data_IF_247396136589
#
_entry.id   IF_247396136589
#
_cell.length_a   1.000
_cell.length_b   1.000
_cell.length_c   1.000
_cell.angle_alpha   90.00
_cell.angle_beta   90.00
_cell.angle_gamma   90.00
#
_symmetry.space_group_name_H-M   'P 1'
#
loop_
_entity.id
_entity.type
_entity.pdbx_description
1 polymer ?
#
# COMPACT_ATOMS: atom_id res chain seq x y z
N UNK A 1 -9.26 26.34 -14.66
CA UNK A 1 -9.16 24.83 -13.81
C UNK A 1 -9.60 24.33 -14.46
N UNK A 2 -9.18 22.45 -14.20
CA UNK A 2 -9.73 21.52 -14.73
C UNK A 2 -11.04 21.50 -14.72
N UNK A 3 -11.53 21.40 -16.44
CA UNK A 3 -12.66 21.21 -17.05
C UNK A 3 -13.60 20.04 -15.85
N UNK A 4 -12.99 19.11 -15.27
CA UNK A 4 -13.75 18.37 -14.89
C UNK A 4 -14.63 18.85 -13.65
N UNK A 5 -13.29 19.58 -13.04
CA UNK A 5 -14.14 20.51 -11.53
C UNK A 5 -14.97 21.21 -12.02
N UNK A 6 -14.92 22.23 -12.52
CA UNK A 6 -15.91 22.86 -13.22
C UNK A 6 -17.44 22.07 -13.63
N UNK A 7 -17.85 21.65 -14.06
CA UNK A 7 -18.57 20.27 -14.28
C UNK A 7 -19.28 20.03 -12.92
N UNK A 8 -18.38 19.53 -11.92
CA UNK A 8 -18.83 18.96 -10.73
C UNK A 8 -19.52 19.71 -10.14
N UNK A 9 -18.78 21.64 -10.05
CA UNK A 9 -19.20 22.52 -9.45
C UNK A 9 -20.43 22.79 -9.92
N UNK A 10 -20.98 23.08 -11.15
CA UNK A 10 -22.33 23.17 -11.52
C UNK A 10 -22.85 22.22 -11.43
N UNK A 11 -22.51 21.04 -11.32
CA UNK A 11 -23.92 20.10 -10.80
C UNK A 11 -24.17 20.44 -9.31
N UNK A 12 -23.66 20.31 -8.78
CA UNK A 12 -23.47 20.87 -7.15
C UNK A 12 -24.76 21.96 -6.75
N UNK A 13 -24.29 23.01 -7.86
CA UNK A 13 -25.08 24.48 -7.64
C UNK A 13 -26.26 24.20 -8.63
N UNK A 14 -26.47 23.60 -9.57
CA UNK A 14 -27.96 22.61 -10.12
C UNK A 14 -28.85 22.15 -9.01
N UNK A 15 -28.35 21.34 -8.69
CA UNK A 15 -28.72 20.32 -7.22
C UNK A 15 -28.79 21.23 -6.49
N UNK A 16 -28.28 22.11 -5.84
CA UNK A 16 -28.40 22.95 -4.53
C UNK A 16 -29.88 23.97 -5.14
N UNK A 17 -29.71 25.03 -6.07
CA UNK A 17 -30.58 25.82 -6.86
C UNK A 17 -32.10 24.57 -6.35
N UNK A 18 -32.27 23.79 -6.65
CA UNK A 18 -33.49 22.82 -6.98
C UNK A 18 -33.83 22.32 -5.53
N UNK A 19 -33.06 23.00 -4.26
CA UNK A 19 -33.41 22.36 -2.99
C UNK A 19 -33.05 21.39 -2.81
N UNK A 20 -31.82 20.58 -3.08
CA UNK A 20 -31.38 19.61 -2.75
C UNK A 20 -30.43 19.98 -1.56
N UNK A 21 -30.31 19.21 -0.51
CA UNK A 21 -28.96 19.50 0.44
C UNK A 21 -27.96 19.32 -0.11
N UNK A 22 -26.75 19.77 0.10
CA UNK A 22 -25.22 20.41 -0.51
C UNK A 22 -24.78 18.86 -0.15
N UNK A 23 -24.94 18.14 1.09
CA UNK A 23 -24.93 16.67 1.14
C UNK A 23 -25.66 15.72 0.59
N UNK A 24 -26.86 16.11 0.01
CA UNK A 24 -27.34 15.06 -0.91
C UNK A 24 -26.90 15.11 -2.55
N UNK A 25 -26.68 16.24 -2.98
CA UNK A 25 -26.11 16.96 -4.03
C UNK A 25 -25.08 16.22 -4.34
N UNK A 26 -23.57 16.13 -3.35
CA UNK A 26 -22.36 15.54 -2.82
C UNK A 26 -22.66 14.34 -3.04
N UNK A 27 -23.34 13.33 -2.72
CA UNK A 27 -23.25 12.04 -2.65
C UNK A 27 -24.36 11.49 -4.25
N UNK A 28 -24.40 12.25 -4.90
CA UNK A 28 -24.33 11.44 -6.55
C UNK A 28 -23.33 12.23 -7.20
N UNK A 29 -22.42 12.58 -6.73
CA UNK A 29 -20.98 12.59 -6.92
C UNK A 29 -19.96 12.06 -6.72
N UNK A 30 -20.17 10.25 -6.80
CA UNK A 30 -18.95 9.27 -5.56
C UNK A 30 -17.86 9.48 -5.79
N UNK A 31 -17.42 9.62 -7.44
CA UNK A 31 -16.23 10.16 -8.00
C UNK A 31 -15.25 11.69 -7.41
N UNK A 32 -16.26 12.06 -7.20
CA UNK A 32 -15.83 13.40 -6.58
C UNK A 32 -15.57 14.00 -5.02
N UNK A 33 -16.48 12.63 -4.66
CA UNK A 33 -16.97 13.39 -2.93
C UNK A 33 -17.06 11.64 -2.94
N UNK A 34 -15.96 11.46 -0.99
CA UNK A 34 -16.11 10.20 -0.44
C UNK A 34 -17.26 9.88 0.34
N UNK A 35 -17.37 9.03 1.13
CA UNK A 35 -18.50 8.75 2.17
C UNK A 35 -18.47 9.71 3.08
N UNK A 36 -16.68 9.89 3.90
CA UNK A 36 -16.58 10.32 4.56
C UNK A 36 -17.32 11.79 4.41
N UNK A 37 -16.64 12.50 3.21
CA UNK A 37 -16.67 13.92 2.93
C UNK A 37 -18.29 14.06 3.13
N UNK A 38 -19.04 13.21 2.56
CA UNK A 38 -20.15 13.17 2.18
C UNK A 38 -20.95 13.18 3.75
N UNK A 39 -20.78 12.32 4.79
CA UNK A 39 -21.26 12.75 6.24
C UNK A 39 -21.12 13.32 6.58
N UNK A 40 -19.41 14.07 6.60
CA UNK A 40 -19.23 15.62 6.85
C UNK A 40 -19.55 16.30 6.51
N UNK A 41 -20.34 16.91 5.41
CA UNK A 41 -21.41 17.55 4.68
C UNK A 41 -22.73 17.38 5.24
N UNK A 42 -23.29 16.13 5.79
CA UNK A 42 -24.45 16.46 6.35
C UNK A 42 -24.13 16.40 7.13
N UNK A 43 -23.79 16.47 8.33
CA UNK A 43 -23.41 17.04 9.92
C UNK A 43 -23.49 18.56 9.56
N UNK A 44 -22.34 18.87 9.08
CA UNK A 44 -22.45 20.08 8.76
C UNK A 44 -23.72 21.02 8.97
N UNK A 45 -24.56 20.47 7.60
CA UNK A 45 -25.95 21.11 7.27
C UNK A 45 -26.99 20.80 8.76
N UNK A 46 -27.03 19.66 9.06
CA UNK A 46 -27.83 19.61 10.67
C UNK A 46 -27.58 20.14 11.45
N UNK A 47 -26.37 20.86 11.41
CA UNK A 47 -25.62 21.44 12.76
C UNK A 47 -25.18 23.01 12.30
N UNK A 48 -25.98 23.00 10.99
CA UNK A 48 -25.42 24.84 10.48
C UNK A 48 -24.22 25.18 10.79
N UNK A 49 -23.02 24.32 10.37
CA UNK A 49 -21.69 24.43 10.56
C UNK A 49 -20.81 24.14 9.40
N UNK A 50 -21.63 24.14 8.18
CA UNK A 50 -21.03 24.10 6.86
C UNK A 50 -19.96 24.58 6.65
N UNK A 51 -19.54 25.44 7.05
CA UNK A 51 -18.54 26.76 7.15
C UNK A 51 -16.84 25.02 7.52
N UNK A 52 -17.44 24.53 9.19
CA UNK A 52 -16.54 23.96 9.96
C UNK A 52 -16.42 22.83 9.17
N UNK A 53 -17.44 21.95 8.37
CA UNK A 53 -17.71 20.80 7.77
C UNK A 53 -16.64 20.88 6.45
N UNK A 54 -16.73 22.17 5.68
CA UNK A 54 -15.50 22.10 4.50
C UNK A 54 -14.17 22.03 4.96
N UNK A 55 -14.19 22.91 6.20
CA UNK A 55 -12.55 22.62 6.91
C UNK A 55 -12.05 21.87 7.11
N UNK A 56 -12.80 20.60 7.85
CA UNK A 56 -12.72 19.58 8.37
C UNK A 56 -12.27 18.21 7.27
N UNK A 57 -13.28 18.46 6.13
CA UNK A 57 -13.31 18.24 4.92
C UNK A 57 -11.74 18.00 4.05
N UNK A 58 -11.37 19.66 3.77
CA UNK A 58 -9.81 19.79 3.56
C UNK A 58 -8.77 18.96 4.50
N UNK A 59 -9.00 19.36 5.90
CA UNK A 59 -7.89 18.85 6.65
C UNK A 59 -8.04 17.43 6.52
N UNK A 60 -9.07 16.79 6.22
CA UNK A 60 -8.99 15.15 6.24
C UNK A 60 -8.13 14.70 4.57
N UNK A 61 -8.34 15.23 3.41
CA UNK A 61 -8.23 15.12 2.45
C UNK A 61 -6.39 15.73 2.49
N UNK A 62 -6.27 16.66 2.95
CA UNK A 62 -4.78 17.19 3.01
C UNK A 62 -4.00 16.00 3.71
N UNK A 63 -4.43 15.65 5.18
CA UNK A 63 -3.88 14.51 5.60
C UNK A 63 -3.81 13.27 4.93
N UNK A 64 -4.49 12.35 3.91
CA UNK A 64 -4.57 11.67 3.18
C UNK A 64 -3.22 11.99 1.93
N UNK A 65 -3.11 12.88 1.47
CA UNK A 65 -1.94 13.52 0.45
C UNK A 65 -0.94 13.58 0.88
N UNK A 66 -0.79 14.15 1.90
CA UNK A 66 0.58 13.71 3.04
C UNK A 66 1.32 12.74 3.06
N UNK A 67 0.69 11.70 3.54
CA UNK A 67 0.92 10.15 3.49
C UNK A 67 0.76 9.63 2.22
N UNK A 68 0.32 9.67 0.99
CA UNK A 68 0.44 9.12 -0.51
C UNK A 68 1.27 9.87 -1.16
N UNK A 69 1.79 11.28 -0.68
CA UNK A 69 3.04 11.75 -1.29
C UNK A 69 4.06 11.46 -0.94
N UNK A 70 4.72 11.45 0.69
CA UNK A 70 5.53 10.46 1.14
C UNK A 70 5.67 9.34 1.04
N UNK A 71 4.79 8.38 0.63
CA UNK A 71 4.88 6.96 0.31
C UNK A 71 5.07 7.25 -1.27
N UNK A 72 4.75 7.65 -1.53
CA UNK A 72 4.93 8.18 -3.36
C UNK A 72 6.24 8.22 -3.58
N UNK A 73 6.78 9.38 -2.88
CA UNK A 73 8.17 10.06 -2.63
C UNK A 73 9.24 8.50 -2.49
N UNK A 74 9.08 8.07 -1.58
CA UNK A 74 9.97 6.91 -0.75
C UNK A 74 10.22 5.44 -1.84
N UNK A 75 8.87 5.67 -2.86
CA UNK A 75 9.21 3.91 -3.44
C UNK A 75 10.04 4.28 -4.51
N UNK A 76 10.66 5.77 -5.05
CA UNK A 76 11.03 6.20 -6.13
C UNK A 76 12.54 5.95 -5.91
N UNK A 77 13.25 5.82 -4.83
CA UNK A 77 14.75 5.61 -4.94
C UNK A 77 14.72 3.82 -5.30
N UNK A 78 14.02 2.84 -4.60
CA UNK A 78 13.94 1.20 -4.50
C UNK A 78 13.68 1.26 -6.06
N UNK A 79 12.76 1.71 -6.82
CA UNK A 79 12.44 1.28 -8.31
C UNK A 79 13.13 1.87 -9.05
N UNK A 80 13.77 2.88 -9.30
CA UNK A 80 15.25 3.20 -9.97
C UNK A 80 16.10 2.30 -9.62
N UNK A 81 16.80 2.07 -8.15
CA UNK A 81 18.14 1.16 -8.38
C UNK A 81 17.31 -0.51 -8.90
N UNK A 82 16.02 -1.00 -8.31
CA UNK A 82 15.58 -2.42 -9.38
C UNK A 82 15.47 -2.22 -10.66
N UNK A 83 15.34 -1.49 -11.28
CA UNK A 83 15.49 -1.79 -12.85
C UNK A 83 16.23 -1.30 -13.45
N UNK A 84 17.01 -0.54 -13.22
CA UNK A 84 18.92 -0.49 -13.12
C UNK A 84 19.29 -2.08 -13.07
N UNK A 85 19.27 -2.28 -12.63
CA UNK A 85 19.66 -3.70 -11.56
C UNK A 85 18.85 -5.19 -12.73
N UNK A 86 17.64 -4.63 -12.84
CA UNK A 86 16.94 -5.74 -13.77
C UNK A 86 17.22 -5.40 -14.91
N UNK A 87 17.44 -4.53 -15.35
CA UNK A 87 18.47 -4.38 -16.87
C UNK A 87 19.56 -4.70 -17.10
N UNK A 88 20.12 -4.52 -16.21
CA UNK A 88 21.43 -5.39 -16.41
C UNK A 88 21.85 -6.78 -15.97
N UNK A 89 20.74 -7.21 -15.29
CA UNK A 89 20.86 -8.65 -15.44
C UNK A 89 19.88 -9.35 -16.84
N UNK A 90 18.96 -8.44 -17.36
CA UNK A 90 18.93 -8.92 -19.12
C UNK A 90 19.38 -9.14 -19.77
N UNK A 91 20.39 -7.57 -19.97
CA UNK A 91 21.43 -7.67 -20.39
C UNK A 91 22.78 -8.80 -20.44
N UNK A 92 22.94 -8.97 -19.19
CA UNK A 92 23.85 -9.86 -18.94
C UNK A 92 23.81 -11.36 -19.75
N UNK A 93 22.11 -11.09 -19.48
CA UNK A 93 21.42 -12.43 -19.89
C UNK A 93 21.74 -13.14 -21.23
N UNK A 94 21.15 -11.68 -21.95
CA UNK A 94 20.66 -11.57 -23.98
C UNK A 94 22.36 -11.75 -23.97
N UNK A 95 23.46 -10.98 -23.99
CA UNK A 95 24.50 -10.66 -24.68
C UNK A 95 25.76 -11.53 -23.81
N UNK A 96 25.52 -11.30 -22.72
CA UNK A 96 27.15 -11.76 -22.08
C UNK A 96 27.20 -13.22 -21.75
N UNK A 97 26.02 -14.01 -21.86
CA UNK A 97 26.04 -15.53 -21.10
C UNK A 97 26.31 -16.20 -22.68
N UNK A 98 25.52 -15.90 -23.59
CA UNK A 98 25.71 -16.95 -25.45
C UNK A 98 26.96 -16.49 -25.84
N UNK A 99 28.33 -15.45 -25.39
CA UNK A 99 29.15 -15.66 -25.98
C UNK A 99 30.15 -16.03 -24.90
N UNK A 100 30.05 -16.40 -23.76
CA UNK A 100 30.54 -17.55 -22.44
C UNK A 100 30.10 -18.66 -22.91
N UNK A 101 28.81 -18.95 -23.51
CA UNK A 101 28.84 -20.59 -23.50
C UNK A 101 29.22 -21.10 -25.02
N UNK A 102 29.38 -19.68 -26.44
CA UNK A 102 30.25 -20.13 -27.45
C UNK A 102 31.68 -20.26 -27.30
N UNK A 103 32.42 -19.58 -26.52
CA UNK A 103 33.82 -19.93 -26.18
C UNK A 103 33.64 -21.28 -25.54
N UNK A 104 32.92 -21.72 -24.73
CA UNK A 104 33.43 -22.55 -23.66
C UNK A 104 32.85 -24.14 -24.67
N UNK A 105 31.70 -23.99 -25.60
CA UNK A 105 31.44 -25.55 -26.23
C UNK A 105 32.65 -25.76 -27.67
N UNK A 106 33.63 -24.43 -27.65
CA UNK A 106 34.83 -24.34 -28.49
C UNK A 106 35.90 -25.09 -27.95
N UNK A 107 35.89 -25.11 -26.78
CA UNK A 107 36.86 -25.81 -25.56
C UNK A 107 36.59 -27.66 -25.75
N UNK A 108 35.53 -27.75 -26.14
CA UNK A 108 34.99 -29.73 -26.12
C UNK A 108 34.60 -30.24 -24.93
N UNK A 109 34.41 -28.94 -23.18
CA UNK A 109 34.15 -29.80 -22.59
C UNK A 109 32.89 -29.36 -21.45
N UNK A 110 32.55 -30.14 -21.08
CA UNK A 110 30.75 -30.33 -21.15
C UNK A 110 30.39 -29.04 -19.72
N UNK A 111 29.76 -28.09 -19.59
CA UNK A 111 29.67 -27.27 -19.01
C UNK A 111 29.55 -27.70 -17.53
N UNK A 112 29.65 -26.73 -16.10
CA UNK A 112 29.35 -26.88 -15.13
C UNK A 112 27.95 -26.38 -15.07
N UNK A 113 27.13 -27.20 -14.11
CA UNK A 113 26.00 -27.06 -13.44
C UNK A 113 25.14 -25.90 -13.46
N UNK A 114 26.39 -25.20 -12.76
CA UNK A 114 25.70 -23.71 -12.96
C UNK A 114 25.42 -22.68 -13.66
N UNK A 115 26.70 -23.20 -14.57
CA UNK A 115 26.58 -22.24 -16.13
C UNK A 115 25.15 -22.54 -16.53
N UNK A 116 25.37 -23.78 -17.17
CA UNK A 116 24.10 -24.97 -17.83
C UNK A 116 22.84 -24.10 -17.36
N UNK A 117 22.36 -24.05 -16.17
CA UNK A 117 21.63 -23.31 -15.48
C UNK A 117 21.14 -21.71 -15.92
N UNK A 118 22.20 -21.10 -15.91
CA UNK A 118 22.28 -19.87 -16.23
C UNK A 118 21.90 -19.87 -18.14
N UNK A 119 22.74 -20.62 -18.85
CA UNK A 119 22.14 -20.40 -19.97
C UNK A 119 21.17 -21.11 -20.81
N UNK A 120 20.12 -21.92 -19.87
CA UNK A 120 19.10 -22.06 -19.82
C UNK A 120 17.88 -21.37 -19.63
N UNK A 121 18.57 -20.44 -18.60
CA UNK A 121 17.55 -19.39 -18.29
C UNK A 121 17.76 -18.11 -19.33
N UNK A 122 19.27 -17.90 -20.10
CA UNK A 122 19.62 -16.46 -21.01
C UNK A 122 18.28 -17.32 -22.56
N UNK A 123 18.31 -18.78 -22.98
CA UNK A 123 17.58 -19.47 -23.59
C UNK A 123 16.48 -18.77 -23.92
N UNK A 124 15.70 -19.25 -22.53
CA UNK A 124 14.40 -18.67 -22.22
C UNK A 124 13.95 -17.57 -22.51
N UNK A 125 14.89 -16.48 -21.88
CA UNK A 125 14.69 -15.14 -22.07
C UNK A 125 14.60 -14.49 -23.02
N UNK A 126 15.92 -15.24 -24.00
CA UNK A 126 15.84 -14.66 -25.15
C UNK A 126 14.76 -15.37 -26.41
N UNK A 127 14.41 -16.67 -26.45
CA UNK A 127 13.31 -16.57 -27.53
C UNK A 127 11.78 -16.39 -26.51
N UNK A 128 11.32 -16.46 -25.17
CA UNK A 128 10.39 -16.35 -24.76
C UNK A 128 10.27 -15.26 -24.12
N UNK A 129 11.15 -14.06 -24.00
CA UNK A 129 11.23 -12.91 -22.93
C UNK A 129 10.22 -12.13 -23.26
N UNK A 130 9.23 -12.32 -25.20
CA UNK A 130 8.46 -11.55 -24.99
C UNK A 130 6.83 -12.36 -24.72
N UNK A 131 7.01 -13.22 -24.89
CA UNK A 131 6.08 -14.25 -24.37
C UNK A 131 5.72 -14.48 -23.02
N UNK A 132 6.82 -13.98 -22.20
CA UNK A 132 6.87 -14.41 -20.48
C UNK A 132 6.54 -12.73 -20.30
N UNK A 133 6.84 -11.80 -20.59
CA UNK A 133 6.64 -10.56 -20.72
C UNK A 133 4.84 -9.89 -21.17
N UNK A 134 4.10 -11.01 -22.31
CA UNK A 134 2.97 -10.87 -22.31
C UNK A 134 2.15 -11.92 -21.19
N UNK A 135 2.52 -13.05 -21.01
CA UNK A 135 2.16 -13.91 -19.66
C UNK A 135 2.20 -13.04 -19.10
N UNK A 136 2.89 -12.50 -18.09
CA UNK A 136 3.28 -11.25 -16.65
C UNK A 136 1.55 -10.64 -16.95
N UNK A 137 1.67 -9.67 -17.78
CA UNK A 137 0.41 -8.85 -18.53
C UNK A 137 -0.95 -9.61 -18.47
N UNK A 138 -0.77 -10.95 -19.09
CA UNK A 138 -2.15 -11.49 -19.02
C UNK A 138 -2.60 -12.25 -17.76
N UNK A 139 -1.74 -12.62 -16.59
CA UNK A 139 -1.67 -13.14 -15.49
C UNK A 139 -1.98 -11.96 -14.73
N UNK A 140 -1.67 -10.57 -14.65
CA UNK A 140 -1.93 -9.77 -14.28
C UNK A 140 -3.13 -9.05 -14.49
N UNK A 141 -3.77 -9.37 -15.66
CA UNK A 141 -5.24 -8.72 -16.07
C UNK A 141 -5.99 -9.57 -15.57
N UNK A 142 -5.82 -11.15 -15.73
CA UNK A 142 -6.40 -12.06 -14.88
C UNK A 142 -6.48 -12.22 -13.84
N UNK A 143 -5.49 -11.80 -12.87
CA UNK A 143 -5.68 -11.42 -11.59
C UNK A 143 -6.03 -10.53 -11.10
N UNK A 144 -6.07 -9.60 -11.52
CA UNK A 144 -7.05 -8.26 -11.53
C UNK A 144 -8.58 -8.51 -11.63
N UNK A 145 -8.61 -9.04 -12.63
CA UNK A 145 -9.95 -9.65 -12.88
C UNK A 145 -10.70 -10.72 -12.01
N UNK A 146 -9.89 -12.13 -11.68
CA UNK A 146 -10.13 -12.44 -10.53
C UNK A 146 -10.03 -11.54 -8.91
N UNK A 147 -9.86 -10.76 -8.99
CA UNK A 147 -9.90 -10.04 -7.99
C UNK A 147 -10.99 -9.23 -7.60
N UNK A 148 -11.42 -8.40 -9.06
CA UNK A 148 -12.16 -7.20 -8.36
C UNK A 148 -13.68 -8.61 -8.84
N UNK A 149 -13.72 -10.01 -8.82
CA UNK A 149 -14.88 -11.30 -8.64
C UNK A 149 -15.29 -11.58 -7.81
N UNK A 150 -13.96 -12.00 -6.93
CA UNK A 150 -13.56 -12.60 -5.70
C UNK A 150 -13.86 -11.96 -4.86
N UNK A 151 -14.45 -11.65 -3.50
CA UNK A 151 -14.25 -10.87 -2.50
C UNK A 151 -13.45 -11.78 -1.44
N UNK A 152 -13.22 -12.79 -1.41
CA UNK A 152 -12.95 -13.79 -0.62
C UNK A 152 -11.03 -13.89 -1.01
N UNK A 153 -10.98 -14.03 -2.49
CA UNK A 153 -9.57 -13.54 -2.58
C UNK A 153 -9.24 -12.54 -2.29
N UNK A 154 -9.83 -11.20 -2.52
CA UNK A 154 -9.74 -10.12 -2.08
C UNK A 154 -9.30 -9.70 -0.60
N UNK A 155 -9.96 -10.75 0.19
CA UNK A 155 -9.79 -10.21 1.62
C UNK A 155 -8.76 -11.40 2.27
N UNK A 156 -8.03 -12.86 1.81
CA UNK A 156 -7.03 -13.55 1.96
C UNK A 156 -5.87 -13.14 1.46
N UNK A 157 -6.01 -12.43 0.27
CA UNK A 157 -4.89 -11.12 -0.38
C UNK A 157 -4.42 -9.88 0.76
N UNK A 158 -5.58 -9.13 1.20
CA UNK A 158 -4.98 -8.44 2.36
C UNK A 158 -4.92 -8.83 3.58
N UNK A 159 -5.37 -10.12 3.96
CA UNK A 159 -4.86 -10.51 5.18
C UNK A 159 -3.15 -11.25 4.52
N UNK A 160 -2.87 -11.68 3.92
CA UNK A 160 -1.54 -12.16 3.18
C UNK A 160 -0.89 -10.91 3.26
N UNK A 161 -0.85 -9.80 2.85
CA UNK A 161 -0.13 -8.48 2.90
C UNK A 161 0.08 -8.12 4.39
N UNK A 162 -1.20 -8.04 5.32
CA UNK A 162 -0.77 -7.96 6.86
C UNK A 162 0.41 -8.85 7.61
N UNK A 163 0.73 -9.94 6.90
CA UNK A 163 1.71 -11.22 7.15
C UNK A 163 2.95 -10.98 6.64
N UNK A 164 3.28 -9.67 5.75
CA UNK A 164 4.56 -10.01 5.18
C UNK A 164 5.70 -9.27 6.72
N UNK A 165 6.59 -9.81 6.54
CA UNK A 165 7.45 -8.81 7.31
C UNK A 165 7.71 -7.76 7.00
N UNK A 166 8.12 -6.94 8.03
CA UNK A 166 8.26 -5.50 7.58
C UNK A 166 7.16 -4.68 7.32
N UNK A 167 6.99 -4.79 5.79
CA UNK A 167 5.85 -4.11 5.28
C UNK A 167 3.56 -4.20 6.08
N UNK A 168 3.68 -5.69 6.75
CA UNK A 168 2.56 -5.88 6.86
C UNK A 168 2.19 -5.07 8.24
N UNK A 169 2.97 -5.07 9.38
CA UNK A 169 3.39 -3.45 10.71
C UNK A 169 2.65 -2.38 10.05
N UNK A 170 3.55 -1.81 8.86
CA UNK A 170 3.00 -0.52 8.30
C UNK A 170 1.56 -0.42 7.82
N UNK A 171 1.37 -1.40 7.16
CA UNK A 171 -0.18 -1.18 6.38
C UNK A 171 -0.75 -1.54 7.66
N UNK A 172 -0.68 -2.36 8.87
CA UNK A 172 -2.11 -2.32 9.71
C UNK A 172 -1.74 -0.96 10.50
N UNK A 173 -0.67 -0.82 10.62
CA UNK A 173 -0.96 0.94 11.08
C UNK A 173 -1.05 1.83 10.51
N UNK A 174 -0.98 2.21 9.16
CA UNK A 174 -1.04 3.23 8.59
C UNK A 174 -2.69 2.89 8.28
N UNK A 175 -3.59 2.20 8.57
CA UNK A 175 -4.94 1.60 8.31
C UNK A 175 -5.51 2.11 9.38
N UNK A 176 -4.83 1.29 10.79
CA UNK A 176 -5.45 2.20 11.96
C UNK A 176 -5.51 3.67 12.10
N UNK A 177 -3.98 4.31 11.91
CA UNK A 177 -4.29 5.96 11.64
C UNK A 177 -5.39 6.50 11.56
N UNK A 178 -5.56 5.79 9.49
CA UNK A 178 -6.60 6.42 9.07
C UNK A 178 -7.69 6.22 9.71
N UNK A 179 -7.94 5.29 10.33
CA UNK A 179 -9.37 4.99 11.01
C UNK A 179 -9.21 5.77 12.24
N UNK A 180 -8.87 5.67 13.07
CA UNK A 180 -8.80 6.48 14.04
C UNK A 180 -8.36 8.27 13.73
N UNK A 181 -8.00 8.69 12.87
CA UNK A 181 -8.03 10.08 12.33
C UNK A 181 -9.46 10.37 11.87
N UNK A 182 -10.13 9.38 10.67
CA UNK A 182 -11.91 9.60 10.55
C UNK A 182 -12.68 9.36 11.53
N UNK A 183 -12.54 8.59 12.52
CA UNK A 183 -13.15 8.52 13.59
C UNK A 183 -13.07 9.85 14.43
N UNK A 184 -11.89 10.45 15.20
CA UNK A 184 -12.02 11.66 15.33
C UNK A 184 -12.55 12.33 15.05
N UNK A 185 -12.11 13.04 13.40
CA UNK A 185 -12.61 14.16 13.04
C UNK A 185 -14.53 13.96 13.02
N UNK A 186 -14.67 12.64 12.64
CA UNK A 186 -15.93 12.41 12.36
C UNK A 186 -16.94 13.24 13.70
N UNK A 187 -16.27 12.21 14.89
CA UNK A 187 -16.81 12.76 16.38
C UNK A 187 -16.81 13.43 16.97
N UNK A 188 -15.95 14.55 16.14
CA UNK A 188 -15.89 15.57 16.54
C UNK A 188 -16.65 16.96 16.19
N UNK A 189 -16.56 16.80 14.99
CA UNK A 189 -17.62 17.29 14.33
C UNK A 189 -19.05 17.53 14.89
N UNK A 190 -19.56 16.29 15.89
CA UNK A 190 -20.97 16.14 16.37
C UNK A 190 -21.77 14.93 15.79
N UNK A 191 -20.89 14.16 14.85
CA UNK A 191 -21.98 12.80 14.01
C UNK A 191 -22.05 11.95 15.36
N UNK A 192 -23.24 11.43 15.78
CA UNK A 192 -23.07 10.33 16.55
C UNK A 192 -22.26 8.88 16.28
N UNK A 193 -21.40 8.79 17.43
CA UNK A 193 -20.66 7.38 17.49
C UNK A 193 -21.07 6.60 16.65
N UNK A 194 -21.93 5.61 16.40
CA UNK A 194 -22.50 4.75 15.35
C UNK A 194 -22.41 5.06 14.20
N UNK A 195 -22.89 6.13 13.35
CA UNK A 195 -22.46 6.63 12.28
C UNK A 195 -20.94 6.70 12.20
N UNK A 196 -20.32 7.59 13.03
CA UNK A 196 -18.97 8.02 12.52
C UNK A 196 -18.26 6.47 12.68
N UNK A 197 -18.44 5.37 13.56
CA UNK A 197 -17.98 3.87 13.48
C UNK A 197 -18.34 3.72 12.10
N UNK A 198 -19.47 3.29 11.39
CA UNK A 198 -19.67 2.76 10.74
C UNK A 198 -18.89 3.98 8.83
N UNK A 199 -19.09 4.77 8.85
CA UNK A 199 -18.24 5.60 8.04
C UNK A 199 -16.98 5.39 7.68
N UNK A 200 -15.98 5.86 9.58
CA UNK A 200 -14.84 5.45 9.56
C UNK A 200 -14.54 3.76 9.45
N UNK A 201 -15.03 2.94 9.53
CA UNK A 201 -14.55 1.07 9.42
C UNK A 201 -15.10 1.15 7.49
N UNK A 202 -15.96 1.35 7.42
CA UNK A 202 -16.46 1.32 5.87
C UNK A 202 -14.94 1.58 4.86
N UNK A 203 -14.75 2.94 5.42
CA UNK A 203 -13.42 3.93 4.88
C UNK A 203 -11.96 3.08 4.95
N UNK A 204 -12.15 2.15 5.93
CA UNK A 204 -11.15 1.23 6.39
C UNK A 204 -10.41 0.28 4.90
N UNK A 205 -9.66 0.85 4.06
CA UNK A 205 -8.85 0.17 2.72
C UNK A 205 -8.91 -1.24 3.09
N UNK A 206 -7.89 -1.71 4.16
CA UNK A 206 -7.66 -3.35 4.02
C UNK A 206 -8.91 -4.37 4.84
N UNK A 207 -9.81 -4.84 3.99
CA UNK A 207 -10.93 -5.87 4.04
C UNK A 207 -10.40 -6.62 5.46
N UNK A 208 -9.60 -7.50 5.48
CA UNK A 208 -9.28 -7.94 6.79
C UNK A 208 -9.48 -6.96 8.16
N UNK A 209 -9.01 -6.26 8.17
CA UNK A 209 -8.67 -5.07 9.27
C UNK A 209 -10.17 -4.47 9.59
N UNK A 210 -11.02 -4.36 8.34
CA UNK A 210 -12.55 -3.93 8.24
C UNK A 210 -13.14 -5.03 8.75
N UNK A 211 -13.35 -6.33 8.23
CA UNK A 211 -13.55 -7.22 8.77
C UNK A 211 -13.73 -6.97 10.83
N UNK A 212 -12.60 -7.02 11.55
CA UNK A 212 -12.52 -7.06 12.83
C UNK A 212 -12.98 -5.41 13.45
N UNK A 213 -13.01 -5.02 12.76
CA UNK A 213 -13.43 -3.32 12.87
C UNK A 213 -15.22 -3.29 12.65
N UNK A 214 -15.72 -4.17 11.74
CA UNK A 214 -17.03 -4.39 12.35
C UNK A 214 -17.59 -5.24 13.33
N UNK A 215 -16.93 -6.22 13.26
CA UNK A 215 -17.36 -6.96 14.47
C UNK A 215 -17.10 -6.11 15.87
N UNK A 216 -16.38 -5.55 16.26
CA UNK A 216 -15.97 -4.11 17.43
C UNK A 216 -17.89 -3.07 17.11
N UNK A 217 -17.27 -2.48 16.02
CA UNK A 217 -19.00 -1.95 15.69
C UNK A 217 -19.98 -2.57 16.02
N UNK A 218 -20.38 -3.72 15.63
CA UNK A 218 -21.69 -4.12 16.09
C UNK A 218 -21.66 -4.43 17.83
N UNK A 219 -20.47 -5.24 18.44
CA UNK A 219 -20.50 -4.96 19.73
C UNK A 219 -20.76 -3.57 20.18
N UNK A 220 -20.36 -2.45 20.27
CA UNK A 220 -20.40 -1.05 20.45
C UNK A 220 -22.14 -1.13 19.90
N UNK A 221 -22.60 -1.29 19.04
CA UNK A 221 -23.91 -1.09 18.80
C UNK A 221 -25.13 -1.75 19.97
N UNK A 222 -24.53 -3.00 20.23
CA UNK A 222 -25.48 -4.07 21.47
C UNK A 222 -25.29 -3.58 22.91
N UNK A 223 -24.24 -2.23 23.11
CA UNK A 223 -23.81 -1.74 23.96
C UNK A 223 -22.70 -1.90 24.92
N UNK A 224 -21.95 -2.44 23.70
CA UNK A 224 -20.28 -2.94 24.46
C UNK A 224 -19.78 -1.74 24.66
N UNK A 225 -18.81 -1.45 25.62
CA UNK A 225 -18.27 -0.54 26.21
C UNK A 225 -17.30 0.25 24.39
N UNK A 226 -16.95 0.94 24.52
CA UNK A 226 -16.00 1.13 22.63
C UNK A 226 -14.36 0.68 23.18
N UNK A 227 -13.82 0.63 24.66
CA UNK A 227 -12.94 0.38 24.80
C UNK A 227 -12.82 -1.15 24.74
N UNK A 228 -13.97 -2.11 25.27
CA UNK A 228 -13.90 -3.16 25.47
C UNK A 228 -14.02 -4.11 24.03
N UNK A 229 -14.81 -3.05 23.14
CA UNK A 229 -15.16 -3.72 21.70
C UNK A 229 -13.71 -3.85 20.83
N UNK A 230 -12.69 -2.24 20.96
CA UNK A 230 -11.45 -3.10 20.34
C UNK A 230 -10.79 -3.44 21.16
N UNK A 231 -10.87 -3.90 22.17
CA UNK A 231 -9.55 -4.47 23.05
C UNK A 231 -9.97 -6.04 22.57
N UNK A 232 -11.44 -6.34 22.25
CA UNK A 232 -11.94 -7.85 21.82
C UNK A 232 -11.28 -8.32 20.59
N UNK A 233 -11.18 -7.35 19.63
CA UNK A 233 -10.47 -7.98 18.36
C UNK A 233 -8.91 -7.85 18.32
N UNK A 234 -8.17 -7.74 19.30
CA UNK A 234 -6.59 -7.45 19.66
C UNK A 234 -6.02 -6.72 17.87
N UNK A 235 -6.77 -5.94 17.54
CA UNK A 235 -6.12 -5.15 16.49
C UNK A 235 -5.20 -4.19 16.87
N UNK A 236 -5.73 -3.87 18.46
CA UNK A 236 -4.88 -2.39 19.08
C UNK A 236 -3.94 -2.40 20.41
N UNK A 237 -2.52 -2.50 20.39
CA UNK A 237 -2.21 -2.33 21.64
C UNK A 237 -2.95 -1.77 22.80
N UNK A 238 -2.32 -2.35 24.03
CA UNK A 238 -2.46 -2.03 24.91
C UNK A 238 -2.76 -0.75 25.79
N UNK A 239 -1.53 0.24 24.99
CA UNK A 239 -1.38 1.47 25.46
C UNK A 239 -3.28 2.78 24.38
N UNK A 240 -3.33 1.75 23.21
CA UNK A 240 -4.20 2.16 23.04
C UNK A 240 -5.96 1.97 23.30
N UNK A 241 -5.94 0.71 24.06
CA UNK A 241 -7.02 0.76 24.25
C UNK A 241 -7.48 1.68 25.99
N UNK A 242 -6.03 1.89 26.55
CA UNK A 242 -6.01 2.96 27.49
C UNK A 242 -6.83 3.82 27.54
N UNK A 243 -5.45 4.78 26.15
CA UNK A 243 -6.54 5.93 25.94
C UNK A 243 -7.86 5.77 25.52
N UNK A 244 -8.57 4.79 24.89
CA UNK A 244 -9.33 5.05 24.43
C UNK A 244 -10.37 4.37 25.54
N UNK A 245 -10.39 3.76 26.95
CA UNK A 245 -10.64 3.49 27.80
C UNK A 245 -11.04 5.41 28.56
N UNK A 246 -10.08 5.79 28.81
CA UNK A 246 -10.16 7.06 29.37
C UNK A 246 -10.62 8.59 28.38
N UNK A 247 -10.78 8.34 27.45
CA UNK A 247 -11.49 9.10 26.15
C UNK A 247 -13.23 8.74 26.60
N UNK A 248 -13.32 7.60 26.83
CA UNK A 248 -14.42 6.95 26.88
C UNK A 248 -15.00 7.26 28.34
N UNK A 249 -14.47 7.70 29.40
CA UNK A 249 -14.95 8.01 30.42
C UNK A 249 -14.99 9.38 30.82
N UNK A 250 -13.97 10.23 30.21
CA UNK A 250 -13.88 11.11 30.23
C UNK A 250 -14.75 11.74 29.16
N UNK A 251 -15.16 12.09 28.44
CA UNK A 251 -16.31 12.15 26.81
C UNK A 251 -15.31 12.45 26.01
N UNK A 252 -13.86 12.92 25.84
CA UNK A 252 -12.89 13.33 25.40
C UNK A 252 -12.32 12.27 24.28
N UNK A 253 -13.34 11.28 23.40
CA UNK A 253 -12.84 10.10 22.95
C UNK A 253 -12.16 10.40 21.73
N UNK A 254 -12.89 12.05 20.67
CA UNK A 254 -11.81 12.56 19.74
C UNK A 254 -10.72 13.00 19.97
N UNK A 255 -10.44 13.37 21.09
CA UNK A 255 -8.60 13.63 21.55
C UNK A 255 -8.35 12.28 21.97
N UNK A 256 -8.92 11.40 22.27
CA UNK A 256 -8.06 10.13 22.60
C UNK A 256 -7.49 9.64 21.17
N UNK A 257 -8.67 9.57 19.99
CA UNK A 257 -8.71 8.93 18.90
C UNK A 257 -7.59 9.87 18.16
N UNK A 258 -7.50 11.31 18.37
CA UNK A 258 -6.22 12.05 17.50
C UNK A 258 -5.08 11.83 17.86
N UNK A 259 -5.16 11.40 19.29
CA UNK A 259 -3.26 10.89 20.31
C UNK A 259 -3.00 9.71 19.54
N UNK A 260 -4.05 8.49 19.06
CA UNK A 260 -4.17 7.53 18.32
C UNK A 260 -3.55 7.56 17.22
N UNK A 261 -4.18 8.57 16.39
CA UNK A 261 -4.06 8.63 14.98
C UNK A 261 -2.56 9.09 14.86
N UNK A 262 -2.18 9.84 15.75
CA UNK A 262 -0.69 10.88 15.81
C UNK A 262 0.42 9.78 15.84
N UNK A 263 0.09 8.76 16.92
CA UNK A 263 0.59 7.85 17.44
C UNK A 263 1.32 6.86 15.81
N UNK A 264 0.21 6.29 15.77
CA UNK A 264 0.65 5.27 14.59
C UNK A 264 0.74 6.37 13.25
N UNK A 265 0.25 7.27 13.08
CA UNK A 265 1.32 7.90 11.82
C UNK A 265 3.12 7.96 12.23
N UNK A 266 3.13 8.68 13.25
CA UNK A 266 4.58 8.84 13.41
C UNK A 266 5.24 7.26 13.46
N UNK A 267 4.30 5.92 13.90
CA UNK A 267 5.13 4.61 13.60
C UNK A 267 5.46 4.30 12.45
N UNK A 268 4.32 4.81 11.52
CA UNK A 268 4.53 4.82 9.95
C UNK A 268 5.52 5.28 9.48
N UNK A 269 5.76 6.71 10.05
CA UNK A 269 7.00 7.06 9.12
C UNK A 269 8.33 6.45 9.61
N UNK A 270 8.39 5.89 10.91
CA UNK A 270 9.38 5.08 11.22
C UNK A 270 9.83 4.24 10.95
N UNK A 271 8.40 3.11 10.67
CA UNK A 271 8.52 2.28 9.45
C UNK A 271 9.20 2.01 8.38
N UNK A 272 8.34 3.21 7.76
CA UNK A 272 9.09 3.73 6.48
C UNK A 272 10.32 4.14 6.11
N UNK A 273 10.73 4.43 7.22
CA UNK A 273 12.38 4.91 7.17
C UNK A 273 13.14 3.94 7.04
N UNK A 274 12.54 2.61 8.56
CA UNK A 274 14.08 1.46 8.46
C UNK A 274 13.63 0.78 7.32
N UNK A 275 12.29 0.66 6.48
CA UNK A 275 12.28 0.12 5.03
C UNK A 275 13.53 0.67 4.19
N UNK A 276 13.81 2.29 4.13
CA UNK A 276 14.47 2.70 3.63
C UNK A 276 15.97 2.38 3.69
N UNK A 277 16.14 2.90 4.95
CA UNK A 277 17.21 2.32 5.49
C UNK A 277 17.80 0.76 5.19
N UNK A 278 16.83 -0.25 5.18
CA UNK A 278 17.46 -1.81 4.82
C UNK A 278 17.67 -1.97 3.59
N UNK A 279 16.52 -0.97 1.97
CA UNK A 279 16.91 -1.13 1.29
C UNK A 279 18.44 -1.13 0.53
N UNK A 280 19.11 0.22 0.96
CA UNK A 280 20.36 0.28 0.70
C UNK A 280 21.33 -0.47 0.89
N UNK A 281 21.22 -1.56 2.20
CA UNK A 281 22.30 -2.69 2.29
C UNK A 281 21.82 -3.67 1.39
N UNK A 282 20.67 -4.23 1.54
CA UNK A 282 20.02 -5.28 0.31
C UNK A 282 20.39 -5.06 -1.00
N UNK A 283 20.23 -3.61 -1.89
CA UNK A 283 20.54 -3.85 -3.06
C UNK A 283 22.21 -3.57 -2.90
N UNK A 284 23.26 -3.20 -2.12
CA UNK A 284 24.34 -2.93 -2.21
C UNK A 284 24.47 -4.42 -2.40
N UNK A 285 24.12 -5.26 -1.20
CA UNK A 285 24.60 -6.93 -0.99
C UNK A 285 24.47 -7.45 -2.61
N UNK A 286 23.11 -7.41 -3.28
CA UNK A 286 22.47 -7.56 -4.73
C UNK A 286 23.50 -7.63 -5.71
N UNK A 287 24.04 -6.06 -5.76
CA UNK A 287 24.68 -5.53 -6.99
C UNK A 287 25.94 -6.18 -6.80
N UNK A 288 26.60 -6.35 -5.50
CA UNK A 288 27.90 -7.09 -5.47
C UNK A 288 28.03 -8.08 -5.60
N UNK A 289 26.72 -9.06 -5.27
CA UNK A 289 26.55 -10.52 -5.58
C UNK A 289 26.53 -10.42 -7.09
N UNK A 290 25.89 -9.83 -7.47
CA UNK A 290 25.47 -9.80 -9.15
C UNK A 290 26.87 -9.79 -9.95
N UNK A 291 27.39 -8.57 -9.45
CA UNK A 291 28.83 -7.79 -10.33
C UNK A 291 29.93 -9.91 -9.82
N UNK A 292 30.18 -9.81 -7.98
CA UNK A 292 30.65 -11.44 -8.14
C UNK A 292 30.51 -12.78 -9.29
N UNK A 293 29.22 -12.78 -9.04
CA UNK A 293 28.43 -14.05 -9.81
C UNK A 293 28.75 -13.93 -11.23
N UNK A 294 29.00 -12.73 -11.64
CA UNK A 294 29.00 -12.23 -13.28
C UNK A 294 30.86 -12.76 -13.65
N UNK A 295 31.16 -11.95 -12.56
CA UNK A 295 33.04 -12.18 -12.88
C UNK A 295 33.64 -13.56 -12.14
N UNK A 296 32.53 -14.24 -11.54
CA UNK A 296 32.86 -15.47 -11.69
C UNK A 296 32.54 -16.67 -12.62
N UNK A 297 31.42 -16.16 -13.47
CA UNK A 297 31.43 -17.01 -14.87
C UNK A 297 32.20 -16.66 -15.84
N UNK A 298 32.74 -15.31 -16.02
CA UNK A 298 33.83 -14.75 -16.92
C UNK A 298 35.15 -15.03 -16.86
N UNK A 299 35.49 -14.88 -15.49
CA UNK A 299 37.19 -15.29 -15.27
C UNK A 299 37.52 -16.84 -14.97
N UNK A 300 36.43 -17.85 -14.63
CA UNK A 300 36.28 -19.24 -14.43
C UNK A 300 36.93 -19.54 -15.98
N UNK A 301 36.16 -19.52 -17.04
CA UNK A 301 36.41 -19.93 -18.34
C UNK A 301 38.03 -19.54 -18.27
N UNK A 302 38.53 -18.47 -18.25
CA UNK A 302 39.73 -17.65 -18.42
C UNK A 302 40.57 -18.64 -18.13
N UNK A 303 40.25 -18.75 -16.60
CA UNK A 303 41.39 -19.43 -15.33
C UNK A 303 41.58 -20.50 -15.86
N UNK A 304 40.86 -21.37 -16.57
CA UNK A 304 40.55 -22.75 -17.13
C UNK A 304 41.38 -23.03 -18.55
N UNK A 305 41.78 -21.61 -19.43
CA UNK A 305 41.84 -21.77 -20.51
C UNK A 305 43.78 -21.16 -20.36
N UNK A 306 43.83 -20.35 -19.42
CA UNK A 306 45.39 -20.15 -18.98
C UNK A 306 46.18 -21.24 -18.48
N UNK A 307 45.68 -21.39 -17.57
CA UNK A 307 46.12 -23.20 -16.66
C UNK A 307 46.22 -23.79 -17.22
N UNK A 308 45.69 -24.41 -18.86
CA UNK A 308 45.98 -25.38 -19.77
C UNK A 308 46.57 -25.40 -20.94
N UNK A 309 47.06 -23.64 -20.74
CA UNK A 309 48.34 -23.61 -21.83
C UNK A 309 49.74 -24.67 -21.67
N UNK A 310 49.86 -25.68 -22.19
CA UNK A 310 51.49 -26.09 -22.05
C UNK A 310 52.44 -24.94 -22.05
N UNK A 311 53.22 -25.30 -21.14
CA UNK A 311 54.95 -24.12 -20.83
C UNK A 311 55.76 -24.11 -21.92
#
# INVERSE_FOLDING_TARGET
AEPRLQQVIDALIADVERGLPLSGAAARQPEAFSAVAVSLLRAGEQAGRLPEAIRDIGAALAQEEELASHARRIAIYPSIVATVLLLAVVVALVHVVPELERLLRGTGQRLPLQTRILVGLSEAVRDWGWAMLLGALAGAALGAHALARSEALRTRLHALQLRLPLVGGILRKLALARFAALFATLYGAGINVIDALHTSTGATANLALRAGLREATSAIEQGSPISVAFEATQVFPPLVIRMLRLGEHTGALDDALAKVASLYRRDVAEGIARLQAAAEPALTILMGGLLLWIASAILGPIYELITRLPV
#
